data_IF_900232922596
#
_entry.id   IF_900232922596
#
_cell.length_a   1.000
_cell.length_b   1.000
_cell.length_c   1.000
_cell.angle_alpha   90.00
_cell.angle_beta   90.00
_cell.angle_gamma   90.00
#
_symmetry.space_group_name_H-M   'P 1'
#
loop_
_entity.id
_entity.type
_entity.pdbx_description
1 polymer ?
#
# COMPACT_ATOMS: atom_id res chain seq x y z
N UNK A 1 11.39 8.42 -32.45
CA UNK A 1 11.28 7.48 -31.28
C UNK A 1 10.84 7.48 -30.68
N UNK A 2 9.05 7.59 -30.71
CA UNK A 2 8.30 7.80 -29.42
C UNK A 2 8.63 6.84 -28.34
N UNK A 3 8.86 7.29 -27.45
CA UNK A 3 9.15 6.13 -26.22
C UNK A 3 7.85 5.92 -25.75
N UNK A 4 7.47 4.24 -25.86
CA UNK A 4 5.63 3.78 -24.85
C UNK A 4 5.73 4.50 -23.80
N UNK A 5 4.60 5.18 -23.70
CA UNK A 5 4.56 5.29 -22.27
C UNK A 5 4.08 4.08 -21.81
N UNK A 6 4.63 3.44 -20.72
CA UNK A 6 4.13 2.22 -20.06
C UNK A 6 2.38 3.06 -19.15
N UNK A 7 1.35 2.65 -19.66
CA UNK A 7 -0.17 3.14 -19.87
C UNK A 7 0.03 3.34 -17.91
N UNK A 8 -0.24 4.35 -17.40
CA UNK A 8 -0.81 4.30 -15.89
C UNK A 8 -1.23 3.34 -15.97
N UNK A 9 -0.76 2.45 -14.68
CA UNK A 9 -1.34 1.51 -14.22
C UNK A 9 -3.13 1.56 -13.85
N UNK A 10 -4.23 0.92 -14.83
CA UNK A 10 -5.24 1.35 -14.78
C UNK A 10 -5.34 1.38 -13.62
N UNK A 11 -6.65 2.31 -13.04
CA UNK A 11 -6.89 3.06 -11.93
C UNK A 11 -7.99 1.45 -10.76
N UNK A 12 -7.99 0.34 -11.74
CA UNK A 12 -8.68 -0.96 -11.48
C UNK A 12 -8.70 -1.19 -9.91
N UNK A 13 -7.51 -1.11 -9.64
CA UNK A 13 -7.53 -1.84 -8.61
C UNK A 13 -8.00 -0.74 -7.06
N UNK A 14 -7.42 0.36 -7.32
CA UNK A 14 -8.35 1.90 -6.54
C UNK A 14 -9.65 1.78 -6.97
N UNK A 15 -10.54 1.87 -7.44
CA UNK A 15 -11.77 1.55 -8.23
C UNK A 15 -12.16 0.56 -7.37
N UNK A 16 -11.68 -0.70 -7.62
CA UNK A 16 -11.78 -2.31 -6.50
C UNK A 16 -11.61 -1.82 -4.68
N UNK A 17 -10.87 -1.48 -4.72
CA UNK A 17 -10.83 -1.22 -3.21
C UNK A 17 -11.78 -0.15 -2.29
N UNK A 18 -11.59 0.85 -3.50
CA UNK A 18 -13.54 1.36 -2.66
C UNK A 18 -14.76 0.96 -3.00
N UNK A 19 -14.68 0.24 -3.74
CA UNK A 19 -15.88 -0.52 -3.98
C UNK A 19 -16.24 -1.50 -3.15
N UNK A 20 -15.35 -2.27 -2.86
CA UNK A 20 -15.16 -3.49 -1.97
C UNK A 20 -15.21 -2.34 -0.31
N UNK A 21 -14.54 -1.42 0.11
CA UNK A 21 -15.09 -0.86 1.13
C UNK A 21 -16.20 -0.11 1.73
N UNK A 22 -16.96 0.57 0.30
CA UNK A 22 -18.22 0.79 0.34
C UNK A 22 -19.06 -0.43 0.96
N UNK A 23 -18.66 -1.36 0.26
CA UNK A 23 -19.45 -2.80 0.13
C UNK A 23 -19.82 -3.12 1.58
N UNK A 24 -18.88 -3.41 1.84
CA UNK A 24 -18.18 -4.44 3.30
C UNK A 24 -18.50 -3.37 4.69
N UNK A 25 -18.40 -1.82 4.49
CA UNK A 25 -18.42 -0.97 5.33
C UNK A 25 -16.82 -1.28 5.98
N UNK A 26 -16.31 -1.85 5.69
CA UNK A 26 -14.39 -2.12 6.31
C UNK A 26 -13.52 -1.39 5.05
N UNK A 27 -12.74 -0.83 6.15
CA UNK A 27 -11.32 -0.44 4.77
C UNK A 27 -10.35 -1.74 4.55
N UNK A 28 -9.88 -1.13 3.31
CA UNK A 28 -9.39 -1.93 2.15
C UNK A 28 -8.02 -1.85 1.74
N UNK A 29 -7.22 -2.46 1.85
CA UNK A 29 -5.77 -2.96 1.73
C UNK A 29 -5.40 -3.59 0.44
N UNK A 30 -5.01 -3.30 -0.52
CA UNK A 30 -4.40 -4.12 -1.81
C UNK A 30 -2.83 -3.86 -1.85
N UNK A 31 -2.74 -5.05 -2.30
CA UNK A 31 -1.30 -4.53 -2.85
C UNK A 31 -0.88 -6.13 -3.74
N UNK A 32 0.02 -5.42 -5.07
CA UNK A 32 0.19 -5.88 -6.03
C UNK A 32 1.41 -5.89 -6.81
N UNK A 33 1.99 -7.12 -6.71
CA UNK A 33 3.92 -7.61 -6.91
C UNK A 33 3.75 -7.01 -8.24
N UNK A 34 4.82 -6.34 -8.57
CA UNK A 34 5.67 -6.78 -9.55
C UNK A 34 7.11 -7.70 -9.92
N UNK A 35 7.61 -8.78 -10.06
CA UNK A 35 8.03 -9.75 -9.89
C UNK A 35 8.71 -10.33 -8.30
N UNK A 36 7.44 -9.94 -7.52
CA UNK A 36 7.64 -9.90 -6.04
C UNK A 36 8.96 -8.92 -5.57
N UNK A 37 9.54 -8.30 -6.02
CA UNK A 37 10.91 -7.50 -5.63
C UNK A 37 9.99 -5.57 -5.61
N UNK A 38 9.08 -5.59 -5.96
CA UNK A 38 8.11 -4.14 -5.68
C UNK A 38 6.44 -4.33 -5.63
N UNK A 39 6.01 -3.58 -4.14
CA UNK A 39 4.72 -4.00 -3.84
C UNK A 39 4.15 -2.52 -4.48
N UNK A 40 3.31 -2.30 -4.84
CA UNK A 40 2.12 -1.49 -5.14
C UNK A 40 1.36 -1.49 -4.01
N UNK A 41 0.95 -0.49 -3.31
CA UNK A 41 -0.10 -0.55 -2.02
C UNK A 41 -1.24 0.87 -2.51
N UNK A 42 -2.37 0.23 -2.74
CA UNK A 42 -3.88 0.78 -2.63
C UNK A 42 -4.47 1.19 -1.72
N UNK A 43 -5.13 1.56 -1.22
CA UNK A 43 -5.94 1.31 0.20
C UNK A 43 -7.07 2.12 -0.11
N UNK A 44 -8.03 2.08 0.74
CA UNK A 44 -9.66 3.03 0.87
C UNK A 44 -10.30 2.42 1.90
N UNK A 45 -10.59 3.27 2.34
CA UNK A 45 -12.45 3.67 3.46
C UNK A 45 -13.67 3.57 2.89
N UNK A 46 -14.29 3.25 3.98
CA UNK A 46 -15.44 3.28 2.90
C UNK A 46 -15.91 4.75 3.58
N UNK A 47 -15.40 5.45 4.23
CA UNK A 47 -15.80 7.42 4.28
C UNK A 47 -15.14 7.67 3.06
N UNK A 48 -14.30 7.41 1.79
CA UNK A 48 -13.95 7.63 0.68
C UNK A 48 -12.26 8.31 0.99
N UNK A 49 -11.54 7.98 2.18
CA UNK A 49 -10.08 8.34 2.09
C UNK A 49 -9.45 7.28 1.52
N UNK A 50 -8.07 7.55 0.57
CA UNK A 50 -8.03 6.80 -0.28
C UNK A 50 -6.27 7.46 -0.70
N UNK A 51 -5.65 6.03 -0.37
CA UNK A 51 -3.91 6.49 -0.66
C UNK A 51 -3.05 5.37 -1.13
N UNK A 52 -2.36 5.15 -1.33
CA UNK A 52 -1.25 4.95 -2.40
C UNK A 52 -0.29 4.89 -1.77
N UNK A 53 1.26 3.74 -1.71
CA UNK A 53 2.21 3.67 -1.43
C UNK A 53 3.00 2.39 -2.37
N UNK A 54 4.44 2.38 -2.33
CA UNK A 54 5.31 1.83 -2.53
C UNK A 54 5.96 0.86 -1.82
N UNK A 55 6.28 -0.47 -1.48
CA UNK A 55 7.49 -0.75 -1.07
C UNK A 55 8.92 -1.27 -1.90
N UNK A 56 9.68 -1.57 -1.32
CA UNK A 56 11.26 -1.53 -1.93
C UNK A 56 10.83 -0.17 -2.91
N UNK A 57 11.43 0.50 -2.22
CA UNK A 57 11.55 2.01 -3.22
C UNK A 57 12.89 1.92 -3.72
N UNK A 58 14.45 1.67 -3.27
CA UNK A 58 15.67 1.41 -4.09
C UNK A 58 14.92 0.61 -4.97
N UNK A 59 14.65 -0.56 -5.00
CA UNK A 59 14.45 -1.71 -6.48
C UNK A 59 13.50 -0.83 -7.51
N UNK A 60 12.41 -0.21 -7.02
CA UNK A 60 11.31 0.39 -7.51
C UNK A 60 12.10 1.11 -8.04
N UNK A 61 13.43 2.20 -8.01
CA UNK A 61 14.34 3.38 -8.44
C UNK A 61 15.20 2.61 -9.34
N UNK A 62 15.18 1.17 -9.05
CA UNK A 62 16.58 0.46 -10.21
C UNK A 62 15.48 -0.28 -11.56
N UNK A 63 14.19 -0.44 -11.08
CA UNK A 63 13.50 -0.46 -11.95
C UNK A 63 12.86 0.61 -13.03
N UNK A 64 13.27 2.10 -12.79
CA UNK A 64 12.29 3.10 -13.31
C UNK A 64 11.13 4.07 -12.96
N UNK A 65 10.87 3.24 -11.96
CA UNK A 65 9.66 3.41 -11.90
C UNK A 65 9.62 4.75 -10.75
N UNK A 66 8.47 6.01 -11.21
CA UNK A 66 8.54 7.17 -11.20
C UNK A 66 7.95 7.26 -9.19
N UNK A 67 9.36 6.79 -7.70
CA UNK A 67 8.86 6.91 -7.03
C UNK A 67 8.48 8.16 -6.20
N UNK A 68 8.69 9.19 -6.60
CA UNK A 68 8.44 10.79 -6.73
C UNK A 68 6.54 10.82 -6.19
N UNK A 69 5.77 9.69 -7.17
CA UNK A 69 4.64 9.56 -7.33
C UNK A 69 4.11 9.05 -6.26
N UNK A 70 4.69 8.12 -5.03
CA UNK A 70 4.16 7.53 -3.80
C UNK A 70 5.20 8.09 -2.77
N UNK A 71 4.80 9.97 -2.49
CA UNK A 71 5.22 10.22 -1.21
C UNK A 71 4.90 9.42 -0.03
N UNK A 72 5.98 9.06 1.04
CA UNK A 72 6.27 8.44 2.31
C UNK A 72 5.17 8.77 3.21
N UNK A 73 5.15 10.32 3.15
CA UNK A 73 4.73 10.99 4.23
C UNK A 73 2.82 11.10 3.71
N UNK A 74 2.79 11.16 3.00
CA UNK A 74 1.05 11.07 1.96
C UNK A 74 0.75 9.80 2.45
N UNK A 75 1.26 8.31 2.17
CA UNK A 75 1.02 7.47 2.65
C UNK A 75 1.03 6.82 4.02
N UNK A 76 1.94 7.20 4.78
CA UNK A 76 1.59 7.03 6.66
C UNK A 76 0.49 7.80 7.02
N UNK A 77 0.23 8.79 6.16
CA UNK A 77 -0.86 9.68 6.95
C UNK A 77 -2.36 8.95 6.26
N UNK A 78 -2.21 8.62 5.19
CA UNK A 78 -3.15 7.63 4.94
C UNK A 78 -3.55 6.52 5.53
N UNK A 79 -2.46 5.83 5.96
CA UNK A 79 -2.07 4.41 6.62
C UNK A 79 -2.88 4.62 8.05
N UNK A 80 -2.54 5.57 8.73
CA UNK A 80 -3.08 6.40 10.01
C UNK A 80 -4.40 6.34 10.42
N UNK A 81 -5.20 7.18 9.33
CA UNK A 81 -6.64 6.82 8.68
C UNK A 81 -7.17 6.17 8.32
N UNK A 82 -6.58 4.77 7.45
CA UNK A 82 -7.14 3.84 7.35
C UNK A 82 -7.11 2.89 8.40
N UNK A 83 -6.17 2.91 9.27
CA UNK A 83 -6.27 2.14 10.40
C UNK A 83 -7.08 2.59 11.91
N UNK A 84 -7.61 3.57 11.88
CA UNK A 84 -8.56 4.74 12.62
C UNK A 84 -9.76 4.86 12.03
N UNK A 85 -10.29 4.45 11.07
CA UNK A 85 -11.29 3.97 10.11
C UNK A 85 -11.59 2.69 10.23
N UNK A 86 -11.07 1.88 10.44
CA UNK A 86 -10.92 0.17 10.97
C UNK A 86 -10.75 0.34 12.68
N UNK A 87 -10.78 1.23 13.52
CA UNK A 87 -10.59 0.90 14.51
C UNK A 87 -9.52 0.38 15.15
N UNK A 88 -8.78 0.30 14.55
CA UNK A 88 -6.84 -0.14 15.05
C UNK A 88 -6.04 0.87 15.28
N UNK A 89 -5.27 0.60 16.35
CA UNK A 89 -3.83 1.21 16.48
C UNK A 89 -2.64 0.83 15.87
N UNK A 90 -2.59 1.66 14.97
CA UNK A 90 -1.38 1.66 14.22
C UNK A 90 0.02 2.02 14.82
N UNK A 91 0.72 1.36 14.89
CA UNK A 91 2.51 1.76 14.96
C UNK A 91 3.23 2.37 13.55
N UNK A 92 3.08 4.09 14.28
CA UNK A 92 3.58 5.04 13.28
C UNK A 92 5.05 5.07 12.43
N UNK A 93 5.69 4.43 13.59
CA UNK A 93 7.42 4.61 13.21
C UNK A 93 7.39 2.90 12.24
N UNK A 94 6.70 1.81 13.13
CA UNK A 94 6.54 0.72 12.00
C UNK A 94 6.14 0.61 10.44
N UNK A 95 5.20 1.70 10.52
CA UNK A 95 4.87 1.89 9.16
C UNK A 95 6.15 2.72 8.22
N UNK A 96 6.58 3.51 8.86
CA UNK A 96 7.70 4.98 8.26
C UNK A 96 8.72 3.57 7.63
N UNK A 97 9.19 2.91 8.89
CA UNK A 97 10.44 1.62 8.41
C UNK A 97 10.09 0.73 7.43
N UNK A 98 7.94 0.29 7.35
CA UNK A 98 8.22 0.14 6.16
C UNK A 98 8.28 0.64 5.07
N UNK A 99 8.03 1.68 4.71
CA UNK A 99 7.45 2.50 3.48
C UNK A 99 8.79 3.02 2.82
N UNK A 100 10.19 3.33 4.21
CA UNK A 100 11.58 3.68 3.87
C UNK A 100 12.49 2.82 3.83
N UNK A 101 12.07 0.92 4.32
CA UNK A 101 12.52 -0.46 3.98
C UNK A 101 13.01 -0.64 2.63
N UNK A 102 13.63 -1.89 2.72
CA UNK A 102 14.23 -2.59 1.34
C UNK A 102 14.18 -4.41 2.24
N UNK A 103 13.50 -5.11 1.64
CA UNK A 103 13.83 -6.93 1.74
C UNK A 103 13.94 -6.99 0.41
N UNK A 104 14.28 -8.41 0.52
CA UNK A 104 14.27 -9.57 -1.01
C UNK A 104 13.34 -9.56 -1.63
N UNK A 105 12.08 -9.99 -0.94
CA UNK A 105 10.71 -10.09 -1.30
C UNK A 105 9.67 -8.71 -0.81
N UNK A 106 8.95 -8.41 -1.59
CA UNK A 106 8.39 -6.97 -0.98
C UNK A 106 7.09 -7.75 -0.45
N UNK A 107 6.70 -8.92 -0.38
CA UNK A 107 5.91 -9.35 0.50
C UNK A 107 6.29 -9.43 1.80
N UNK A 108 7.30 -9.38 2.43
CA UNK A 108 8.11 -9.18 3.51
C UNK A 108 7.54 -7.83 4.01
N UNK A 109 7.65 -7.23 3.36
CA UNK A 109 7.22 -5.13 3.97
C UNK A 109 5.83 -5.68 4.17
N UNK A 110 5.29 -6.87 3.27
CA UNK A 110 3.78 -6.26 3.42
C UNK A 110 3.07 -6.81 4.49
N UNK A 111 3.98 -8.05 5.11
CA UNK A 111 3.69 -8.42 6.28
C UNK A 111 4.01 -7.80 7.69
N UNK A 112 4.48 -6.85 7.59
CA UNK A 112 5.60 -5.80 8.20
C UNK A 112 4.32 -4.50 8.15
N UNK A 113 3.83 -3.94 6.97
CA UNK A 113 2.70 -2.91 6.92
C UNK A 113 1.44 -3.78 7.69
N UNK A 114 1.15 -4.89 7.07
CA UNK A 114 -0.20 -5.35 7.94
C UNK A 114 0.03 -5.03 9.41
N UNK A 115 0.97 -5.90 9.98
CA UNK A 115 1.44 -5.72 11.48
C UNK A 115 1.76 -4.12 12.08
N UNK A 116 2.11 -3.49 11.49
CA UNK A 116 2.08 -2.05 11.42
C UNK A 116 0.80 -1.10 11.60
N UNK A 117 -0.20 -2.17 10.63
CA UNK A 117 -1.29 -1.56 10.90
C UNK A 117 -2.18 -2.07 12.13
N UNK A 118 -1.88 -2.73 12.75
CA UNK A 118 -2.80 -3.45 13.89
C UNK A 118 -3.58 -4.48 13.31
N UNK A 119 -3.37 -4.68 12.01
CA UNK A 119 -4.10 -5.86 11.31
C UNK A 119 -3.49 -7.34 12.27
N UNK A 120 -4.18 -7.80 12.99
CA UNK A 120 -3.99 -9.46 13.25
C UNK A 120 -3.60 -10.38 12.41
N UNK A 121 -2.77 -11.19 12.37
CA UNK A 121 -2.79 -12.61 11.71
C UNK A 121 -4.27 -13.23 11.29
N UNK A 122 -4.91 -13.97 10.22
CA UNK A 122 -6.03 -14.45 10.40
C UNK A 122 -6.02 -15.72 11.62
N UNK A 123 -6.66 -15.81 12.34
CA UNK A 123 -6.50 -17.18 13.56
C UNK A 123 -6.04 -18.14 12.42
N UNK A 124 -5.34 -19.37 12.63
CA UNK A 124 -4.84 -20.54 11.99
C UNK A 124 -6.42 -22.00 12.35
N UNK A 125 -7.33 -21.68 11.18
CA UNK A 125 -8.39 -22.58 11.84
C UNK A 125 -8.07 -23.87 11.44
#
# INVERSE_FOLDING_TARGET
MAGRRCPDRPDGAATAAALLARRTGAPVLTVAYLDSDVGFVEAATFAGGRWKALLNRDTAEHYEIPVDRFPVEAALAGALDRAAAGGLTADPDGIRAVLTGSAPCAEELTDRLVGALGIAPAAQG
#
